data_IF_676766849084
#
_entry.id   IF_676766849084
#
_cell.length_a   1.000
_cell.length_b   1.000
_cell.length_c   1.000
_cell.angle_alpha   90.00
_cell.angle_beta   90.00
_cell.angle_gamma   90.00
#
_symmetry.space_group_name_H-M   'P 1'
#
loop_
_entity.id
_entity.type
_entity.pdbx_description
1 polymer ?
#
# COMPACT_ATOMS: atom_id res chain seq x y z
N UNK A 1 -2.69 23.32 23.97
CA UNK A 1 -3.77 22.44 23.95
C UNK A 1 -3.94 22.45 22.24
N UNK A 2 -3.63 22.68 21.27
CA UNK A 2 -3.74 22.67 19.79
C UNK A 2 -2.88 21.94 19.46
N UNK A 3 -1.90 21.38 19.76
CA UNK A 3 -0.83 20.75 19.66
C UNK A 3 -1.26 19.32 19.70
N UNK A 4 -1.90 19.37 21.16
CA UNK A 4 -2.57 17.60 21.34
C UNK A 4 -3.53 17.48 20.40
N UNK A 5 -4.52 18.38 20.35
CA UNK A 5 -5.47 17.96 19.29
C UNK A 5 -5.35 17.30 17.81
N UNK A 6 -3.99 18.12 17.80
CA UNK A 6 -3.43 17.37 15.91
C UNK A 6 -2.48 16.31 16.37
N UNK A 7 -1.94 15.66 17.55
CA UNK A 7 -1.33 14.74 17.84
C UNK A 7 -2.93 13.27 18.00
N UNK A 8 -3.65 13.85 18.80
CA UNK A 8 -5.08 12.55 18.50
C UNK A 8 -5.81 12.47 17.35
N UNK A 9 -5.06 13.35 16.36
CA UNK A 9 -5.74 12.84 14.61
C UNK A 9 -4.56 11.81 14.09
N UNK A 10 -3.74 11.41 14.33
CA UNK A 10 -2.50 10.48 13.46
C UNK A 10 -2.96 8.48 13.73
N UNK A 11 -4.03 8.86 14.69
CA UNK A 11 -4.35 7.53 15.26
C UNK A 11 -5.35 7.17 14.43
N UNK A 12 -5.46 5.37 14.18
CA UNK A 12 -6.47 5.00 13.59
C UNK A 12 -8.08 4.67 13.54
N UNK A 13 -8.27 6.17 14.67
CA UNK A 13 -9.60 6.11 14.80
C UNK A 13 -10.32 7.87 14.35
N UNK A 14 -9.15 8.67 13.74
CA UNK A 14 -9.54 9.90 13.59
C UNK A 14 -10.44 9.98 12.52
N UNK A 15 -10.89 9.02 11.58
CA UNK A 15 -11.56 9.09 10.62
C UNK A 15 -13.32 8.96 11.15
N UNK A 16 -13.30 8.33 12.04
CA UNK A 16 -14.59 7.92 12.51
C UNK A 16 -14.77 9.34 13.47
N UNK A 17 -13.57 9.80 13.99
CA UNK A 17 -14.06 11.27 15.03
C UNK A 17 -14.40 12.22 14.26
N UNK A 18 -13.99 12.74 12.59
CA UNK A 18 -14.05 13.78 11.74
C UNK A 18 -15.40 13.40 11.81
N UNK A 19 -15.67 12.11 10.66
CA UNK A 19 -17.24 11.97 10.73
C UNK A 19 -18.60 12.31 11.59
N UNK A 20 -17.80 11.84 12.93
CA UNK A 20 -18.97 12.14 13.92
C UNK A 20 -18.99 13.54 14.11
N UNK A 21 -18.05 14.58 14.01
CA UNK A 21 -18.08 16.36 13.91
C UNK A 21 -19.15 16.67 12.84
N UNK A 22 -18.29 16.06 11.60
CA UNK A 22 -19.66 16.20 10.65
C UNK A 22 -20.65 16.16 10.78
N UNK A 23 -21.71 15.03 11.13
CA UNK A 23 -22.59 14.81 11.56
C UNK A 23 -23.52 15.49 12.76
N UNK A 24 -22.42 15.97 13.56
CA UNK A 24 -22.56 16.68 14.73
C UNK A 24 -23.06 18.24 14.22
N UNK A 25 -21.89 18.39 13.26
CA UNK A 25 -23.02 19.64 12.74
C UNK A 25 -24.02 20.01 11.83
N UNK A 26 -24.04 18.54 11.40
CA UNK A 26 -25.72 18.76 10.34
C UNK A 26 -26.03 18.55 11.13
N UNK A 27 -26.57 17.86 11.76
CA UNK A 27 -27.73 17.75 13.14
C UNK A 27 -28.00 19.00 14.35
N UNK A 28 -27.42 19.80 14.65
CA UNK A 28 -26.99 20.89 15.45
C UNK A 28 -27.28 22.34 14.03
N UNK A 29 -26.82 22.40 12.88
CA UNK A 29 -27.02 23.04 11.95
C UNK A 29 -28.39 23.20 11.35
N UNK A 30 -29.02 22.01 11.27
CA UNK A 30 -30.23 21.87 10.70
C UNK A 30 -31.14 21.94 11.78
N UNK A 31 -31.00 21.52 13.22
CA UNK A 31 -31.80 22.02 13.85
C UNK A 31 -32.04 23.19 14.47
N UNK A 32 -30.86 24.15 14.69
CA UNK A 32 -31.42 25.27 14.79
C UNK A 32 -31.91 25.73 13.42
N UNK A 33 -31.31 25.48 11.71
CA UNK A 33 -32.38 26.39 11.26
C UNK A 33 -33.64 26.03 10.92
N UNK A 34 -34.20 25.13 11.50
CA UNK A 34 -35.67 24.57 11.73
C UNK A 34 -36.16 25.56 12.80
N UNK A 35 -35.44 25.71 13.46
CA UNK A 35 -35.97 26.48 14.69
C UNK A 35 -36.16 27.99 14.61
N UNK A 36 -35.58 28.65 13.68
CA UNK A 36 -35.38 30.00 13.05
C UNK A 36 -36.33 30.21 12.30
N UNK A 37 -36.38 28.84 11.65
CA UNK A 37 -37.06 29.20 9.64
C UNK A 37 -38.09 28.47 9.20
N UNK A 38 -38.32 28.15 10.43
CA UNK A 38 -39.76 26.57 10.33
C UNK A 38 -41.01 27.71 9.43
N UNK A 39 -41.68 26.73 8.53
CA UNK A 39 -42.61 27.46 7.65
C UNK A 39 -43.73 26.70 8.31
N UNK A 40 -44.61 27.44 8.36
CA UNK A 40 -46.00 26.62 9.18
C UNK A 40 -46.73 26.28 7.94
N UNK A 41 -46.67 26.85 6.47
CA UNK A 41 -47.32 26.01 5.78
C UNK A 41 -47.32 24.99 5.02
N UNK A 42 -45.56 24.68 5.65
CA UNK A 42 -45.47 23.13 5.13
C UNK A 42 -45.26 22.48 6.46
N UNK A 43 -45.77 21.13 5.91
CA UNK A 43 -45.74 19.81 7.23
C UNK A 43 -44.44 19.60 7.96
N UNK A 44 -44.68 19.58 9.21
CA UNK A 44 -43.45 19.45 10.03
C UNK A 44 -42.32 18.37 9.27
N UNK A 45 -42.74 16.96 8.50
CA UNK A 45 -41.76 16.30 8.04
C UNK A 45 -40.89 17.13 6.94
N UNK A 46 -41.61 17.81 6.42
CA UNK A 46 -40.79 18.91 5.04
C UNK A 46 -39.96 19.71 5.88
N UNK A 47 -40.35 20.55 6.54
CA UNK A 47 -39.54 21.43 7.76
C UNK A 47 -38.35 20.68 7.82
N UNK A 48 -38.38 20.14 8.51
CA UNK A 48 -36.97 18.80 8.92
C UNK A 48 -36.26 17.95 7.66
N UNK A 49 -36.92 18.07 6.33
CA UNK A 49 -35.80 17.14 5.28
C UNK A 49 -35.43 18.48 4.71
N UNK A 50 -36.08 19.70 4.35
CA UNK A 50 -35.79 21.29 4.00
C UNK A 50 -34.20 21.65 4.86
N UNK A 51 -34.44 21.04 5.99
CA UNK A 51 -33.49 21.79 6.87
C UNK A 51 -32.22 21.18 7.40
N UNK A 52 -32.15 19.40 6.97
CA UNK A 52 -31.08 18.46 6.58
C UNK A 52 -30.49 18.86 5.37
N UNK A 53 -31.37 18.98 4.41
CA UNK A 53 -31.00 19.21 3.35
C UNK A 53 -29.95 20.54 3.27
N UNK A 54 -30.70 21.82 3.27
CA UNK A 54 -29.90 22.95 3.83
C UNK A 54 -28.23 22.86 4.26
N UNK A 55 -28.22 22.45 5.56
CA UNK A 55 -27.49 21.97 6.13
C UNK A 55 -26.60 21.25 5.67
N UNK A 56 -26.91 20.35 4.55
CA UNK A 56 -25.56 19.48 4.38
C UNK A 56 -25.36 20.34 3.02
N UNK A 57 -25.71 21.13 1.76
CA UNK A 57 -25.93 21.82 0.81
C UNK A 57 -24.96 22.91 0.95
N UNK A 58 -25.01 23.40 2.30
CA UNK A 58 -24.33 24.50 2.66
C UNK A 58 -23.14 24.50 3.51
N UNK A 59 -22.91 23.03 4.10
CA UNK A 59 -21.76 22.67 4.76
C UNK A 59 -20.52 21.96 3.74
N UNK A 60 -21.24 21.52 2.47
CA UNK A 60 -21.07 20.77 1.13
C UNK A 60 -20.29 21.86 0.47
N UNK A 61 -20.41 23.01 0.66
CA UNK A 61 -20.36 24.81 -0.68
C UNK A 61 -21.10 24.36 -1.49
N UNK A 62 -22.29 23.33 -1.63
CA UNK A 62 -22.66 23.24 -3.26
C UNK A 62 -24.04 24.65 -3.41
N UNK A 63 -24.99 24.48 -2.13
CA UNK A 63 -25.34 25.87 -2.44
C UNK A 63 -26.69 26.30 -3.70
N UNK A 64 -27.24 25.31 -3.74
CA UNK A 64 -28.25 25.33 -4.68
C UNK A 64 -29.25 26.53 -4.78
N UNK A 65 -29.03 27.59 -3.52
CA UNK A 65 -30.28 28.56 -3.31
C UNK A 65 -31.43 28.45 -3.47
N UNK A 66 -32.01 26.90 -3.27
CA UNK A 66 -33.37 26.50 -3.04
C UNK A 66 -34.22 26.75 -1.90
N UNK A 67 -32.88 26.78 -0.75
CA UNK A 67 -33.38 26.76 0.44
C UNK A 67 -32.09 27.51 1.27
N UNK A 68 -32.99 29.04 1.79
CA UNK A 68 -31.56 29.66 2.40
C UNK A 68 -32.61 30.58 3.70
N UNK A 69 -31.64 30.48 4.76
CA UNK A 69 -32.22 31.57 6.02
C UNK A 69 -32.54 32.91 5.20
N UNK A 70 -33.69 33.11 5.60
CA UNK A 70 -34.53 34.39 5.08
C UNK A 70 -34.60 35.44 6.54
N UNK A 71 -34.65 34.51 7.61
CA UNK A 71 -34.41 35.64 8.94
C UNK A 71 -32.89 36.02 9.15
N UNK A 72 -32.98 36.72 10.33
CA UNK A 72 -31.78 37.72 10.83
C UNK A 72 -30.92 36.17 11.50
N UNK A 73 -31.71 35.76 12.54
CA UNK A 73 -31.66 35.14 13.40
C UNK A 73 -30.58 33.48 12.71
N UNK A 74 -31.57 33.34 11.45
CA UNK A 74 -30.92 32.15 10.84
C UNK A 74 -29.80 32.28 9.99
N UNK A 75 -29.73 33.98 9.91
CA UNK A 75 -28.30 33.48 9.15
C UNK A 75 -27.17 33.70 10.06
N UNK A 76 -27.74 34.30 11.49
CA UNK A 76 -26.36 33.95 12.70
C UNK A 76 -25.91 32.97 12.56
N UNK A 77 -27.21 31.97 12.33
CA UNK A 77 -26.57 30.37 12.45
C UNK A 77 -25.92 30.07 11.45
N UNK A 78 -26.55 30.31 10.13
CA UNK A 78 -25.44 29.82 8.98
C UNK A 78 -23.83 30.01 8.96
N UNK A 79 -23.30 31.43 9.71
CA UNK A 79 -22.23 31.57 9.17
C UNK A 79 -21.06 30.92 10.09
N UNK A 80 -21.66 30.18 11.78
CA UNK A 80 -20.61 29.07 11.68
C UNK A 80 -20.20 27.76 11.09
N UNK A 81 -21.64 27.15 11.12
CA UNK A 81 -22.04 26.15 9.86
C UNK A 81 -21.15 26.36 8.71
N UNK A 82 -20.99 27.38 7.97
CA UNK A 82 -19.97 27.73 6.66
C UNK A 82 -18.30 27.48 7.15
N UNK A 83 -18.09 28.11 7.89
CA UNK A 83 -17.12 28.18 8.36
C UNK A 83 -16.61 26.70 9.06
N UNK A 84 -16.88 26.21 9.90
CA UNK A 84 -16.62 25.02 10.45
C UNK A 84 -16.85 24.09 9.71
N UNK A 85 -17.87 24.04 8.43
CA UNK A 85 -18.46 23.30 7.29
C UNK A 85 -17.12 22.90 6.43
N UNK A 86 -16.77 24.23 6.31
CA UNK A 86 -15.54 23.96 4.84
C UNK A 86 -14.19 23.61 5.52
N UNK A 87 -13.70 23.63 6.50
CA UNK A 87 -12.71 22.93 7.45
C UNK A 87 -12.64 21.82 7.92
N UNK A 88 -14.00 21.32 8.92
CA UNK A 88 -14.07 19.41 8.94
C UNK A 88 -13.71 18.91 7.29
N UNK A 89 -14.72 19.06 6.18
CA UNK A 89 -14.35 18.98 5.05
C UNK A 89 -13.81 18.79 4.32
N UNK A 90 -12.78 19.59 4.31
CA UNK A 90 -11.57 19.94 3.64
C UNK A 90 -10.60 19.14 4.83
N UNK A 91 -10.23 18.51 5.66
CA UNK A 91 -9.68 17.95 6.63
C UNK A 91 -10.25 16.45 6.66
N UNK A 92 -11.45 15.93 6.12
CA UNK A 92 -11.46 14.52 5.76
C UNK A 92 -10.81 14.37 4.39
N UNK A 93 -11.16 15.38 3.75
CA UNK A 93 -10.61 15.00 2.16
C UNK A 93 -9.12 14.93 2.34
N UNK A 94 -8.21 15.65 2.97
CA UNK A 94 -6.95 15.61 3.33
C UNK A 94 -6.66 14.50 4.16
N UNK A 95 -7.46 14.11 5.17
CA UNK A 95 -6.97 12.83 5.82
C UNK A 95 -7.01 11.57 4.96
N UNK A 96 -8.13 11.66 4.27
CA UNK A 96 -8.50 10.39 3.06
C UNK A 96 -7.23 10.53 2.07
N UNK A 97 -7.08 11.30 1.76
CA UNK A 97 -5.71 11.61 0.35
C UNK A 97 -4.40 11.26 1.18
N UNK A 98 -4.44 11.75 2.55
CA UNK A 98 -2.95 11.41 2.92
C UNK A 98 -2.58 9.79 3.24
N UNK A 99 -3.95 9.01 3.75
CA UNK A 99 -4.10 7.71 3.90
C UNK A 99 -3.74 7.14 2.82
N UNK A 100 -3.96 7.11 1.77
CA UNK A 100 -3.87 6.69 -0.23
C UNK A 100 -2.29 6.69 -0.02
N UNK A 101 -1.96 8.35 -0.21
CA UNK A 101 -0.80 8.34 -0.26
C UNK A 101 0.36 7.53 0.10
N UNK A 102 0.57 7.89 1.86
CA UNK A 102 1.10 7.19 2.73
C UNK A 102 1.24 5.16 2.52
N UNK A 103 0.04 4.64 2.39
CA UNK A 103 -0.15 3.13 1.69
C UNK A 103 1.10 2.96 0.50
N UNK A 104 0.87 3.87 -0.21
CA UNK A 104 1.12 4.05 -1.71
C UNK A 104 3.07 3.92 -1.65
N UNK A 105 3.51 4.91 -0.91
CA UNK A 105 4.77 5.41 -0.59
C UNK A 105 5.47 4.47 0.02
N UNK A 106 4.69 3.40 1.26
CA UNK A 106 5.04 2.36 1.94
C UNK A 106 5.04 1.11 0.86
N UNK A 107 4.57 0.74 0.10
CA UNK A 107 4.26 -0.20 -1.17
C UNK A 107 5.61 0.09 -1.95
N UNK A 108 5.82 1.47 -2.69
CA UNK A 108 6.65 2.01 -3.37
C UNK A 108 8.23 1.26 -2.53
N UNK A 109 8.85 1.86 -1.26
CA UNK A 109 9.67 1.97 -0.40
C UNK A 109 10.05 0.46 0.40
N UNK A 110 8.68 -0.28 -0.24
CA UNK A 110 9.27 -1.66 0.51
C UNK A 110 9.18 -2.17 1.67
N UNK A 111 8.08 -1.41 2.53
CA UNK A 111 7.65 -1.38 3.64
C UNK A 111 6.33 -1.92 4.25
N UNK A 112 5.79 -2.57 3.47
CA UNK A 112 4.63 -3.51 3.37
C UNK A 112 5.28 -4.99 3.36
N UNK A 113 4.26 -5.83 3.92
CA UNK A 113 3.87 -7.03 4.48
C UNK A 113 2.87 -7.75 3.23
N UNK A 114 3.03 -8.88 2.42
CA UNK A 114 2.54 -9.17 1.47
C UNK A 114 1.94 -10.15 1.85
N UNK A 115 0.75 -10.53 1.62
CA UNK A 115 0.24 -11.93 1.77
C UNK A 115 -0.51 -12.59 0.65
N UNK A 116 0.27 -12.93 -0.29
CA UNK A 116 0.10 -13.58 -1.53
C UNK A 116 0.26 -14.93 -1.84
N UNK A 117 -0.42 -15.54 -3.09
CA UNK A 117 -0.22 -17.10 -2.36
C UNK A 117 0.10 -17.80 -4.31
N UNK A 118 0.92 -18.27 -4.62
CA UNK A 118 1.17 -19.12 -5.98
C UNK A 118 1.95 -18.23 -6.54
N UNK A 119 2.79 -16.59 -5.92
CA UNK A 119 3.21 -16.03 -6.51
C UNK A 119 4.63 -16.01 -6.51
N UNK A 120 5.70 -15.83 -7.29
CA UNK A 120 7.12 -15.76 -7.64
C UNK A 120 7.67 -14.33 -6.76
N UNK A 121 8.47 -15.34 -6.13
CA UNK A 121 9.91 -14.03 -5.31
C UNK A 121 11.36 -13.97 -5.97
N UNK A 122 11.71 -13.06 -6.21
CA UNK A 122 12.86 -12.72 -6.54
C UNK A 122 13.76 -12.04 -5.58
N UNK A 123 15.05 -13.05 -5.31
CA UNK A 123 15.62 -12.70 -4.38
C UNK A 123 17.18 -11.86 -4.80
N UNK A 124 17.57 -10.76 -4.13
CA UNK A 124 18.79 -10.37 -4.25
C UNK A 124 18.70 -9.31 -5.84
N UNK A 125 19.74 -8.59 -6.09
CA UNK A 125 19.49 -7.08 -6.92
C UNK A 125 20.36 -7.65 -8.36
N UNK A 126 19.80 -7.51 -9.60
CA UNK A 126 20.35 -7.10 -10.60
C UNK A 126 20.24 -6.55 -11.62
N UNK A 127 19.93 -5.24 -11.95
CA UNK A 127 19.15 -4.50 -12.53
C UNK A 127 18.93 -5.21 -14.19
N UNK A 128 19.98 -5.65 -15.00
CA UNK A 128 19.86 -5.80 -16.04
C UNK A 128 19.18 -7.84 -15.96
N UNK A 129 19.47 -8.18 -14.85
CA UNK A 129 19.01 -9.59 -14.91
C UNK A 129 17.51 -9.54 -14.68
N UNK A 130 16.94 -9.14 -13.89
CA UNK A 130 15.88 -8.72 -12.83
C UNK A 130 15.05 -8.35 -14.03
N UNK A 131 15.83 -7.33 -14.98
CA UNK A 131 14.42 -6.53 -15.89
C UNK A 131 14.58 -7.96 -17.11
N UNK A 132 15.23 -8.74 -17.46
CA UNK A 132 15.37 -10.32 -18.55
C UNK A 132 14.13 -10.96 -18.05
N UNK A 133 14.76 -11.29 -15.90
CA UNK A 133 13.72 -12.67 -15.67
C UNK A 133 12.42 -12.07 -16.03
N UNK A 134 11.94 -10.90 -15.31
CA UNK A 134 10.72 -10.21 -15.79
C UNK A 134 10.13 -10.41 -16.88
N UNK A 135 10.74 -9.89 -17.80
CA UNK A 135 9.73 -10.07 -19.35
C UNK A 135 9.87 -11.27 -19.73
N UNK A 136 11.06 -12.82 -19.31
CA UNK A 136 10.78 -13.72 -19.69
C UNK A 136 9.31 -14.39 -18.63
N UNK A 137 9.23 -13.86 -17.76
CA UNK A 137 8.07 -14.50 -16.95
C UNK A 137 6.55 -13.89 -17.44
N UNK A 138 6.38 -12.76 -17.94
CA UNK A 138 5.51 -11.88 -18.65
C UNK A 138 5.16 -12.62 -19.55
N UNK A 139 6.27 -12.80 -20.73
CA UNK A 139 6.15 -13.60 -21.81
C UNK A 139 5.56 -15.13 -22.07
N UNK A 140 5.76 -15.78 -20.94
CA UNK A 140 5.26 -17.00 -20.63
C UNK A 140 4.11 -17.84 -20.13
N UNK A 141 3.00 -18.39 -20.99
CA UNK A 141 1.76 -18.35 -20.85
C UNK A 141 1.35 -19.03 -19.42
N UNK A 142 2.15 -19.69 -18.90
CA UNK A 142 2.11 -20.52 -17.73
C UNK A 142 2.32 -19.43 -16.28
N UNK A 143 2.90 -18.54 -16.42
CA UNK A 143 3.56 -17.28 -15.81
C UNK A 143 3.50 -16.10 -15.48
N UNK A 144 2.89 -15.15 -16.99
CA UNK A 144 2.38 -14.28 -17.25
C UNK A 144 1.16 -13.36 -16.07
N UNK A 145 0.50 -13.95 -15.76
CA UNK A 145 -0.63 -13.66 -14.28
C UNK A 145 -0.29 -13.62 -13.06
N UNK A 146 1.19 -14.67 -12.45
CA UNK A 146 1.48 -14.63 -11.68
C UNK A 146 2.22 -13.08 -10.90
N UNK A 147 1.65 -12.75 -9.74
CA UNK A 147 2.61 -11.45 -8.97
C UNK A 147 3.89 -12.01 -9.03
N UNK A 148 4.66 -10.77 -8.84
CA UNK A 148 6.13 -11.10 -8.39
C UNK A 148 6.84 -10.19 -7.13
N UNK A 149 7.55 -10.44 -6.15
CA UNK A 149 7.95 -10.02 -4.66
C UNK A 149 9.30 -9.73 -5.75
N UNK A 150 9.62 -8.63 -5.38
CA UNK A 150 11.56 -8.50 -5.42
C UNK A 150 11.85 -8.32 -4.15
N UNK A 151 12.64 -8.75 -3.64
CA UNK A 151 13.19 -8.97 -1.96
C UNK A 151 14.89 -8.57 -2.37
N UNK A 152 15.38 -7.22 -2.07
CA UNK A 152 16.73 -6.60 -1.57
C UNK A 152 16.99 -5.92 -0.62
N UNK A 153 18.48 -5.35 -0.55
CA UNK A 153 18.19 -4.08 -0.01
C UNK A 153 18.66 -2.66 -0.41
N UNK A 154 19.45 -3.18 -1.77
CA UNK A 154 19.99 -2.07 -2.44
C UNK A 154 19.04 -0.95 -2.85
N UNK A 155 17.74 -1.24 -3.17
CA UNK A 155 17.04 -0.44 -3.58
C UNK A 155 15.79 0.49 -3.00
N UNK A 156 15.75 1.69 -2.73
CA UNK A 156 15.41 2.79 -2.39
C UNK A 156 14.03 2.72 -2.80
N UNK A 157 13.70 2.56 -3.60
CA UNK A 157 12.30 2.41 -4.48
C UNK A 157 12.27 1.68 -5.17
N UNK A 158 10.51 0.93 -5.30
CA UNK A 158 10.57 -0.30 -6.46
C UNK A 158 10.44 0.42 -7.78
N UNK A 159 11.24 0.17 -8.44
CA UNK A 159 11.61 0.58 -9.88
C UNK A 159 10.29 0.10 -11.23
N UNK A 160 9.79 -0.85 -10.26
CA UNK A 160 8.53 -1.74 -11.34
C UNK A 160 7.38 -1.04 -10.85
N UNK A 161 7.10 0.00 -10.26
CA UNK A 161 5.92 0.76 -9.75
C UNK A 161 4.99 0.41 -10.13
N UNK A 162 5.24 1.06 -11.27
CA UNK A 162 4.35 1.33 -12.68
C UNK A 162 4.23 0.10 -13.85
N UNK A 163 4.12 -1.13 -13.35
CA UNK A 163 3.73 -2.59 -13.77
C UNK A 163 3.33 -3.05 -12.77
N UNK A 164 2.33 -4.20 -13.62
CA UNK A 164 1.10 -4.41 -12.86
C UNK A 164 1.84 -5.77 -11.53
N UNK A 165 1.41 -5.80 -10.87
CA UNK A 165 1.59 -7.14 -10.48
C UNK A 165 3.09 -7.42 -9.70
N UNK A 166 4.44 -6.23 -9.56
CA UNK A 166 5.35 -6.48 -8.98
C UNK A 166 5.70 -5.20 -8.18
N UNK A 167 5.67 -6.05 -7.01
CA UNK A 167 5.62 -5.75 -5.77
C UNK A 167 7.31 -5.80 -5.00
N UNK A 168 7.25 -4.56 -4.07
CA UNK A 168 9.00 -4.93 -3.66
C UNK A 168 9.07 -4.87 -1.96
N UNK A 169 9.98 -5.40 -1.59
CA UNK A 169 9.97 -5.98 -0.10
C UNK A 169 11.33 -5.71 0.49
N UNK A 170 11.40 -4.27 0.47
CA UNK A 170 13.49 -3.85 1.36
C UNK A 170 13.75 -4.91 2.30
N UNK A 171 14.87 -4.91 2.54
CA UNK A 171 15.45 -5.93 3.50
C UNK A 171 16.64 -7.10 2.74
N UNK A 172 17.24 -7.52 3.48
CA UNK A 172 18.56 -8.48 3.29
C UNK A 172 17.39 -9.76 2.74
N UNK A 173 18.04 -10.49 1.93
CA UNK A 173 17.67 -11.51 1.32
C UNK A 173 18.00 -12.59 2.22
N UNK A 174 18.89 -12.75 3.29
CA UNK A 174 19.09 -13.62 4.15
C UNK A 174 18.62 -13.23 5.28
N UNK A 175 17.63 -12.60 5.54
CA UNK A 175 16.79 -12.20 6.51
C UNK A 175 15.26 -13.12 6.49
N UNK A 176 14.81 -13.68 7.34
CA UNK A 176 13.86 -14.72 7.80
C UNK A 176 12.92 -13.75 7.63
N UNK A 177 12.61 -12.64 8.59
CA UNK A 177 11.73 -11.76 8.59
C UNK A 177 11.21 -11.07 7.41
N UNK A 178 12.31 -11.00 6.66
CA UNK A 178 12.13 -10.04 5.32
C UNK A 178 11.67 -10.95 4.27
N UNK A 179 11.42 -11.95 4.34
CA UNK A 179 11.59 -13.30 4.03
C UNK A 179 9.76 -13.92 4.23
N UNK A 180 9.20 -13.51 5.37
CA UNK A 180 8.07 -13.56 5.59
C UNK A 180 7.60 -12.53 5.38
N UNK A 181 7.82 -11.36 5.54
CA UNK A 181 6.93 -10.17 4.54
C UNK A 181 6.81 -10.23 3.49
N UNK A 182 7.78 -11.06 2.51
CA UNK A 182 7.38 -11.37 1.32
C UNK A 182 6.64 -12.62 0.70
N UNK A 183 6.02 -13.25 2.12
CA UNK A 183 5.19 -14.29 2.26
C UNK A 183 5.79 -16.01 1.23
N UNK A 184 6.91 -15.65 1.38
CA UNK A 184 8.10 -16.79 0.80
C UNK A 184 7.42 -18.38 1.16
N UNK A 185 6.43 -18.34 2.14
CA UNK A 185 6.21 -19.82 2.52
C UNK A 185 5.05 -20.14 2.13
N UNK A 186 4.18 -18.97 1.36
CA UNK A 186 3.06 -19.16 0.39
C UNK A 186 3.39 -18.91 -1.28
N UNK A 187 4.75 -18.75 -1.55
CA UNK A 187 5.23 -18.37 -3.10
C UNK A 187 5.29 -20.07 -4.01
N UNK A 188 4.93 -20.14 -5.18
CA UNK A 188 5.51 -21.09 -5.59
C UNK A 188 7.12 -21.23 -6.35
N UNK A 189 7.57 -20.15 -6.38
CA UNK A 189 9.10 -20.14 -6.91
C UNK A 189 9.52 -19.39 -6.16
N UNK A 190 10.76 -19.16 -6.17
CA UNK A 190 11.89 -18.63 -5.73
C UNK A 190 13.16 -18.50 -6.98
N UNK A 191 13.50 -17.66 -6.97
CA UNK A 191 15.07 -17.34 -7.98
C UNK A 191 15.70 -16.55 -6.45
N UNK A 192 16.86 -16.84 -6.75
CA UNK A 192 17.63 -16.46 -5.94
C UNK A 192 19.13 -15.55 -6.89
N UNK A 193 19.01 -14.37 -6.82
CA UNK A 193 20.37 -14.24 -7.50
C UNK A 193 21.28 -13.51 -6.86
N UNK A 194 22.80 -13.86 -7.10
CA UNK A 194 24.09 -13.57 -6.61
C UNK A 194 24.12 -12.24 -7.06
N UNK A 195 24.49 -11.49 -5.81
CA UNK A 195 24.63 -10.27 -5.70
C UNK A 195 25.85 -9.83 -5.73
N UNK A 196 26.28 -9.22 -6.76
CA UNK A 196 28.07 -9.21 -6.99
C UNK A 196 28.54 -8.06 -6.21
N UNK A 197 27.47 -7.24 -5.67
CA UNK A 197 28.03 -5.75 -4.64
C UNK A 197 28.24 -6.07 -3.39
N UNK A 198 27.86 -7.65 -3.24
CA UNK A 198 27.76 -8.19 -1.71
C UNK A 198 29.74 -8.56 -1.67
N UNK A 199 30.15 -8.68 -0.04
CA UNK A 199 30.96 -9.31 -0.36
C UNK A 199 31.50 -10.69 -0.17
N UNK A 200 30.03 -11.48 0.13
CA UNK A 200 30.12 -12.90 -0.11
C UNK A 200 28.85 -13.43 -1.02
N UNK A 201 28.41 -12.97 -2.10
CA UNK A 201 27.52 -12.74 -2.82
C UNK A 201 26.74 -14.93 -3.02
N UNK A 202 27.90 -15.49 -2.71
CA UNK A 202 27.44 -16.77 -3.24
C UNK A 202 26.66 -17.38 -1.60
N UNK A 203 27.53 -16.99 -0.24
CA UNK A 203 27.37 -17.49 1.03
C UNK A 203 25.51 -16.80 1.53
N UNK A 204 26.05 -15.88 1.20
CA UNK A 204 24.24 -15.02 1.25
C UNK A 204 23.25 -16.07 0.75
N UNK A 205 23.68 -16.04 -1.11
CA UNK A 205 22.97 -17.12 -2.08
C UNK A 205 22.31 -18.48 -1.36
N UNK A 206 23.40 -19.29 -0.57
CA UNK A 206 22.87 -20.31 -0.44
C UNK A 206 22.43 -20.29 1.29
N UNK A 207 22.71 -19.19 2.03
CA UNK A 207 21.58 -19.07 3.23
C UNK A 207 20.62 -18.66 2.59
N UNK A 208 20.47 -17.58 2.05
CA UNK A 208 18.86 -17.35 1.11
C UNK A 208 18.09 -18.62 0.86
N UNK A 209 18.37 -19.85 0.06
CA UNK A 209 17.75 -20.87 0.00
C UNK A 209 17.82 -21.63 1.46
N UNK A 210 18.67 -21.68 2.14
CA UNK A 210 18.44 -22.40 3.01
C UNK A 210 16.98 -22.11 3.87
N UNK A 211 17.01 -20.92 4.36
CA UNK A 211 16.25 -19.88 4.65
C UNK A 211 14.38 -19.96 3.82
N UNK A 212 14.66 -20.31 2.97
CA UNK A 212 13.45 -20.66 1.97
C UNK A 212 13.13 -21.94 1.81
N UNK A 213 14.09 -22.64 2.08
CA UNK A 213 13.37 -24.15 2.24
C UNK A 213 13.09 -24.42 3.64
N UNK A 214 13.46 -23.97 4.37
CA UNK A 214 13.40 -23.79 6.34
C UNK A 214 11.61 -23.56 6.54
N UNK A 215 11.42 -22.60 5.45
CA UNK A 215 9.99 -21.98 5.28
C UNK A 215 9.17 -22.84 4.56
N UNK A 216 9.16 -23.00 3.66
CA UNK A 216 8.34 -24.24 2.99
C UNK A 216 9.24 -25.33 1.84
N UNK A 217 9.60 -26.72 1.85
CA UNK A 217 10.03 -27.09 0.99
C UNK A 217 9.41 -27.24 -0.57
N UNK A 218 8.14 -26.73 -0.16
CA UNK A 218 7.45 -26.86 -1.34
C UNK A 218 7.74 -25.90 -2.85
N UNK A 219 8.58 -24.95 -1.94
CA UNK A 219 8.92 -23.78 -3.23
C UNK A 219 9.88 -24.23 -4.26
N UNK A 220 9.55 -24.29 -5.55
CA UNK A 220 10.92 -24.13 -6.23
C UNK A 220 12.06 -23.08 -6.43
N UNK A 221 13.06 -23.69 -6.32
CA UNK A 221 14.10 -22.51 -5.90
C UNK A 221 14.37 -23.08 -6.81
N UNK A 222 15.42 -22.03 -7.82
CA UNK A 222 16.78 -21.76 -8.67
C UNK A 222 17.26 -20.55 -8.07
N UNK A 223 18.85 -21.03 -7.97
CA UNK A 223 19.54 -20.25 -7.20
C UNK A 223 20.64 -20.00 -8.60
N UNK A 224 21.39 -18.49 -8.33
CA UNK A 224 22.80 -18.23 -8.96
C UNK A 224 24.13 -18.86 -8.29
N UNK A 225 24.65 -18.67 -8.86
CA UNK A 225 26.00 -18.86 -7.98
C UNK A 225 26.94 -18.58 -9.00
N UNK A 226 28.30 -18.09 -8.31
CA UNK A 226 29.20 -17.42 -9.31
C UNK A 226 30.77 -18.38 -8.99
N UNK A 227 30.89 -19.14 -7.75
CA UNK A 227 31.83 -20.28 -7.78
C UNK A 227 31.39 -21.15 -7.61
N UNK A 228 31.38 -22.17 -8.54
CA UNK A 228 31.47 -23.92 -8.70
C UNK A 228 31.43 -24.62 -7.83
N UNK A 229 32.57 -24.34 -6.98
CA UNK A 229 33.23 -25.15 -6.02
C UNK A 229 31.99 -25.04 -4.81
N UNK A 230 30.66 -24.27 -4.72
CA UNK A 230 30.17 -24.23 -3.59
C UNK A 230 28.68 -24.85 -3.95
N UNK A 231 28.96 -25.77 -5.36
CA UNK A 231 27.69 -26.43 -6.11
C UNK A 231 27.11 -27.32 -5.09
N UNK A 232 27.74 -27.79 -4.12
CA UNK A 232 27.62 -28.94 -3.42
C UNK A 232 26.99 -28.33 -2.08
N UNK A 233 27.08 -27.12 -1.82
CA UNK A 233 26.45 -26.51 -0.64
C UNK A 233 25.12 -26.51 -1.22
N UNK A 234 24.73 -25.57 -2.04
CA UNK A 234 23.53 -25.56 -2.52
C UNK A 234 22.61 -26.44 -2.70
N UNK A 235 23.42 -27.85 -3.22
CA UNK A 235 22.43 -29.28 -3.39
C UNK A 235 22.26 -29.70 -2.32
N UNK A 236 22.81 -29.90 -1.18
CA UNK A 236 22.82 -29.91 0.38
C UNK A 236 21.38 -29.00 0.57
N UNK A 237 21.39 -27.75 0.57
CA UNK A 237 20.44 -26.75 0.80
C UNK A 237 18.88 -27.27 0.45
N UNK A 238 18.81 -28.26 -0.71
CA UNK A 238 18.02 -28.69 -1.74
C UNK A 238 17.34 -27.50 -2.31
N UNK A 239 18.11 -27.24 -2.71
CA UNK A 239 18.08 -26.04 -4.61
C UNK A 239 17.38 -26.57 -5.25
N UNK A 240 16.46 -26.54 -5.62
CA UNK A 240 16.29 -27.40 -6.99
C UNK A 240 16.56 -27.50 -8.57
N UNK A 241 17.60 -26.36 -9.03
CA UNK A 241 17.91 -25.48 -9.87
C UNK A 241 18.93 -24.61 -9.22
N UNK A 242 20.45 -25.01 -9.95
CA UNK A 242 21.15 -24.25 -9.53
C UNK A 242 22.10 -23.90 -10.98
N UNK A 243 22.30 -22.50 -11.11
CA UNK A 243 23.04 -21.92 -12.49
C UNK A 243 24.28 -21.29 -11.73
N UNK A 244 25.09 -22.47 -12.61
CA UNK A 244 26.54 -21.22 -12.35
C UNK A 244 26.80 -20.31 -13.43
N UNK A 245 26.71 -19.35 -13.33
CA UNK A 245 26.61 -18.23 -14.07
C UNK A 245 28.60 -18.23 -15.01
N UNK A 246 29.68 -18.77 -14.23
CA UNK A 246 30.54 -18.30 -15.30
C UNK A 246 30.87 -19.86 -15.97
N UNK A 247 30.48 -20.66 -15.23
CA UNK A 247 30.21 -22.12 -16.38
C UNK A 247 29.56 -21.58 -17.82
N UNK A 248 28.55 -21.19 -17.90
CA UNK A 248 27.19 -21.33 -18.52
C UNK A 248 28.06 -20.55 -19.66
N UNK A 249 29.11 -19.15 -19.11
CA UNK A 249 29.57 -18.20 -20.12
C UNK A 249 30.33 -18.81 -20.64
N UNK A 250 30.99 -19.67 -20.19
CA UNK A 250 32.65 -20.02 -20.87
C UNK A 250 31.72 -21.25 -21.55
N UNK A 251 30.94 -22.28 -21.33
CA UNK A 251 30.95 -23.09 -22.22
C UNK A 251 30.00 -22.65 -23.75
N UNK A 252 29.37 -21.50 -23.53
CA UNK A 252 28.88 -20.68 -24.60
C UNK A 252 30.07 -19.38 -25.81
N UNK A 253 30.72 -19.47 -25.21
CA UNK A 253 31.98 -19.27 -26.09
C UNK A 253 32.69 -20.61 -26.83
N UNK A 254 32.76 -21.54 -26.51
CA UNK A 254 33.45 -22.97 -27.06
C UNK A 254 32.61 -23.16 -28.31
#
# INVERSE_FOLDING_TARGET
MLVFFFKSFTKKNSIYFIVFICLFLVITGAGLFLLFEYNPEKTFEKNVMDSIWWAIVTMTTIGYGDIYPRTLSGRIVAVPLMIFGIGFIGMFIGMLTTNIFSKRMKAMKGLLSYNLKNHIVICGWNQTKVDIIIKEIRQSSGLKSKEIILVNNVLQENPYHSTDKVYFVKGSQSDMEVLKRASVDNSSQAIVISDASETNPDDTTILTVLLIESLNREVFTCAELLDVKKMDLLRNANCDEIVAATDFSAKLLV
#
